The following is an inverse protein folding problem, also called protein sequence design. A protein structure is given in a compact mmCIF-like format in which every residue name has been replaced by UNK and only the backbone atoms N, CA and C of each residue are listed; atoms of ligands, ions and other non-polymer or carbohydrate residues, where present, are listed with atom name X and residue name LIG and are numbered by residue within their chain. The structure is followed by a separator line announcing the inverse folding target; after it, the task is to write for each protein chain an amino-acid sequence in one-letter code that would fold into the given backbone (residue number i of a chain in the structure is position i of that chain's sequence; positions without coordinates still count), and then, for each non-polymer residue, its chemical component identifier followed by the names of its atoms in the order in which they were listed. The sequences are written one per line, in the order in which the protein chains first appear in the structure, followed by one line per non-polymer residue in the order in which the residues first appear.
data_IF_627549500859
#
_entry.id   IF_627549500859
#
_cell.length_a   1.000
_cell.length_b   1.000
_cell.length_c   1.000
_cell.angle_alpha   90.00
_cell.angle_beta   90.00
_cell.angle_gamma   90.00
#
_symmetry.space_group_name_H-M   'P 1'
#
loop_
_entity.id
_entity.type
_entity.pdbx_description
1 polymer ?
#
# COMPACT_ATOMS: atom_id res chain seq x y z
N UNK A 1 0.78 -5.33 27.05
CA UNK A 1 -0.12 -3.78 26.69
C UNK A 1 -0.97 -4.25 25.44
N UNK A 2 -2.12 -4.57 25.77
CA UNK A 2 -3.38 -4.55 25.50
C UNK A 2 -4.39 -3.12 25.16
N UNK A 3 -4.03 -2.43 23.60
CA UNK A 3 -4.85 -1.15 24.02
C UNK A 3 -5.89 -2.00 23.53
N UNK A 4 -7.13 -1.78 24.38
CA UNK A 4 -8.62 -1.76 23.83
C UNK A 4 -8.92 -0.77 23.16
N UNK A 5 -8.98 0.44 23.07
CA UNK A 5 -9.45 1.88 22.34
C UNK A 5 -7.68 3.12 21.86
N UNK A 6 -7.15 2.92 20.41
CA UNK A 6 -6.39 4.08 20.43
C UNK A 6 -7.05 5.54 20.55
N UNK A 7 -8.49 5.51 20.49
CA UNK A 7 -8.39 7.42 20.78
C UNK A 7 -8.94 7.68 22.16
N UNK A 8 -9.54 6.71 22.93
CA UNK A 8 -9.65 6.89 24.67
C UNK A 8 -8.16 7.05 24.76
N UNK A 9 -6.99 6.25 24.98
CA UNK A 9 -5.63 6.26 25.53
C UNK A 9 -5.38 7.39 24.56
N UNK A 10 -5.51 8.68 23.61
CA UNK A 10 -5.45 9.40 22.87
C UNK A 10 -5.42 10.54 24.17
N UNK A 11 -6.89 10.64 24.28
CA UNK A 11 -7.56 11.58 25.40
C UNK A 11 -6.83 11.46 26.50
N UNK A 12 -6.68 10.32 27.10
CA UNK A 12 -5.80 9.94 28.43
C UNK A 12 -4.71 10.19 28.69
N UNK A 13 -4.03 10.52 27.82
CA UNK A 13 -2.16 10.35 28.01
C UNK A 13 -2.10 12.06 27.00
N UNK A 14 -1.60 12.89 27.97
CA UNK A 14 -1.13 14.13 27.43
C UNK A 14 0.51 14.32 26.45
N UNK A 15 1.18 12.59 26.96
CA UNK A 15 2.54 13.07 25.93
C UNK A 15 1.66 12.45 24.55
N UNK A 16 0.85 12.01 24.31
CA UNK A 16 0.28 11.17 23.10
C UNK A 16 -0.51 12.51 22.13
N UNK A 17 -1.15 13.31 22.43
CA UNK A 17 -1.67 14.79 22.58
C UNK A 17 -0.71 15.32 22.03
N UNK A 18 0.08 15.68 22.73
CA UNK A 18 1.50 16.52 22.23
C UNK A 18 2.37 15.94 21.34
N UNK A 19 1.90 14.63 20.91
CA UNK A 19 3.24 14.17 20.07
C UNK A 19 2.57 14.10 18.92
N UNK A 20 0.65 14.46 18.44
CA UNK A 20 0.67 14.37 17.31
C UNK A 20 -0.31 15.47 16.94
N UNK A 21 -0.71 15.45 15.30
CA UNK A 21 -0.96 16.25 15.00
C UNK A 21 -2.62 16.26 14.65
N UNK A 22 -3.41 16.94 15.19
CA UNK A 22 -4.69 16.81 15.41
C UNK A 22 -5.71 17.96 14.68
N UNK A 23 -5.08 18.79 13.97
CA UNK A 23 -5.89 20.08 13.78
C UNK A 23 -6.50 19.97 12.62
N UNK A 24 -6.41 18.82 11.69
CA UNK A 24 -7.32 18.52 10.56
C UNK A 24 -8.75 17.72 11.03
N UNK A 25 -8.70 17.30 12.61
CA UNK A 25 -10.16 16.62 13.13
C UNK A 25 -11.33 17.65 12.81
N UNK A 26 -12.45 16.98 12.82
CA UNK A 26 -13.69 17.86 13.24
C UNK A 26 -13.98 18.44 14.11
N UNK A 27 -14.46 19.44 15.08
CA UNK A 27 -14.52 20.33 15.69
C UNK A 27 -15.25 19.14 16.89
N UNK A 28 -16.40 19.21 16.44
CA UNK A 28 -17.20 17.78 17.25
C UNK A 28 -17.48 16.53 16.72
N UNK A 29 -15.98 15.90 16.88
CA UNK A 29 -15.74 14.79 16.47
C UNK A 29 -16.19 13.90 17.60
N UNK A 30 -16.69 12.40 17.20
CA UNK A 30 -16.81 11.61 18.57
C UNK A 30 -15.72 11.03 19.23
N UNK A 31 -14.66 11.16 19.44
CA UNK A 31 -13.53 11.26 20.28
C UNK A 31 -13.17 11.90 21.33
N UNK A 32 -13.92 13.34 21.35
CA UNK A 32 -13.29 14.95 21.80
C UNK A 32 -12.02 15.18 21.76
N UNK A 33 -11.36 14.80 20.74
CA UNK A 33 -10.06 14.82 20.74
C UNK A 33 -9.60 16.58 20.41
N UNK A 34 -9.08 17.46 21.00
CA UNK A 34 -8.78 18.60 20.72
C UNK A 34 -7.92 19.25 19.37
N UNK A 35 -8.30 19.82 18.74
CA UNK A 35 -7.29 20.31 17.89
C UNK A 35 -6.21 21.12 17.91
N UNK A 36 -5.07 20.40 17.59
CA UNK A 36 -3.67 20.85 18.23
C UNK A 36 -2.78 20.34 17.34
N UNK A 37 -1.66 21.38 17.40
CA UNK A 37 0.20 20.94 16.59
C UNK A 37 -0.74 21.55 15.22
N UNK A 38 -1.39 21.79 15.01
CA UNK A 38 -1.09 22.24 12.74
C UNK A 38 -0.01 22.33 12.68
N UNK A 39 0.30 21.25 11.49
CA UNK A 39 1.55 21.19 10.58
C UNK A 39 2.92 21.86 11.50
N UNK A 40 3.09 21.38 12.72
CA UNK A 40 4.15 21.15 13.29
C UNK A 40 5.01 20.38 12.95
N UNK A 41 6.83 20.28 12.86
CA UNK A 41 7.26 19.55 12.34
C UNK A 41 7.87 18.45 13.32
N UNK A 42 7.74 17.13 13.14
CA UNK A 42 8.13 16.53 13.76
C UNK A 42 6.47 15.46 14.73
N UNK A 43 5.76 16.25 14.11
CA UNK A 43 4.66 15.71 14.93
C UNK A 43 3.65 14.25 14.38
N UNK A 44 3.32 13.22 14.22
CA UNK A 44 2.98 12.05 13.96
C UNK A 44 1.10 12.59 13.80
N UNK A 45 0.88 12.39 12.38
CA UNK A 45 -0.57 12.55 11.65
C UNK A 45 -1.58 11.25 12.14
N UNK A 46 -2.45 11.55 12.32
CA UNK A 46 -3.64 10.36 11.71
C UNK A 46 -4.10 10.68 10.63
N UNK A 47 -3.49 10.20 9.25
CA UNK A 47 -3.92 9.83 8.06
C UNK A 47 -5.23 10.12 7.80
N UNK A 48 -6.31 9.50 8.81
CA UNK A 48 -7.41 8.78 8.13
C UNK A 48 -8.34 10.31 9.70
N UNK A 49 -7.65 11.18 9.83
CA UNK A 49 -8.76 12.04 10.89
C UNK A 49 -9.00 11.48 11.87
N UNK A 50 -9.41 10.11 12.74
CA UNK A 50 -10.57 9.72 13.52
C UNK A 50 -11.39 8.60 12.79
N UNK A 51 -11.37 8.64 11.39
CA UNK A 51 -11.93 7.66 10.16
C UNK A 51 -11.21 6.27 10.82
N UNK A 52 -11.96 5.52 10.77
CA UNK A 52 -12.05 3.84 11.06
C UNK A 52 -11.50 2.70 9.85
N UNK A 53 -10.14 2.47 9.74
CA UNK A 53 -9.80 1.44 8.60
C UNK A 53 -10.40 0.03 9.01
N UNK A 54 -11.40 -0.81 7.96
CA UNK A 54 -11.98 -1.89 8.65
C UNK A 54 -11.43 -3.06 7.85
N UNK A 55 -11.07 -2.99 6.56
CA UNK A 55 -10.19 -4.01 5.84
C UNK A 55 -9.13 -3.78 5.11
N UNK A 56 -8.28 -3.67 5.15
CA UNK A 56 -6.81 -4.02 4.42
C UNK A 56 -6.16 -4.78 3.52
N UNK A 57 -5.60 -4.94 2.45
CA UNK A 57 -4.92 -5.52 1.41
C UNK A 57 -3.71 -4.86 0.89
N UNK A 58 -2.99 -5.38 1.28
CA UNK A 58 -1.21 -4.84 0.79
C UNK A 58 -1.35 -6.11 0.21
N UNK A 59 -0.30 -5.98 -0.77
CA UNK A 59 0.61 -6.98 -2.19
C UNK A 59 1.60 -6.38 -1.98
N UNK A 60 2.42 -5.35 -1.89
CA UNK A 60 3.86 -4.58 -2.23
C UNK A 60 4.10 -3.20 -1.63
N UNK A 61 5.00 -2.98 -1.26
CA UNK A 61 5.18 -1.27 -1.55
C UNK A 61 4.76 -0.22 -2.34
N UNK A 62 3.80 0.41 -1.82
CA UNK A 62 2.82 1.23 -2.39
C UNK A 62 2.03 0.72 -3.58
N UNK A 63 1.74 -0.47 -3.05
CA UNK A 63 0.78 -1.44 -3.97
C UNK A 63 -0.52 -1.77 -3.01
N UNK A 64 -1.52 -1.52 -2.82
CA UNK A 64 -2.47 -1.74 -1.64
C UNK A 64 -3.59 -1.08 -1.32
N UNK A 65 -4.85 -1.56 -0.45
CA UNK A 65 -6.27 -0.67 -1.07
C UNK A 65 -7.13 -0.66 0.55
N UNK A 66 -7.67 -0.35 1.00
CA UNK A 66 -8.82 -0.50 2.10
C UNK A 66 -10.06 0.19 1.87
N UNK A 67 -10.70 -0.14 3.31
CA UNK A 67 -12.14 0.60 3.15
C UNK A 67 -12.14 1.00 4.42
N UNK A 68 -12.77 2.34 4.41
CA UNK A 68 -13.03 3.07 5.40
C UNK A 68 -14.54 2.88 5.76
N UNK A 69 -14.82 2.21 7.38
CA UNK A 69 -16.05 2.55 7.99
C UNK A 69 -17.42 3.39 7.77
N UNK A 70 -16.85 4.94 8.27
CA UNK A 70 -18.09 5.89 7.79
C UNK A 70 -18.66 5.38 6.47
N UNK A 71 -17.84 5.86 5.65
CA UNK A 71 -18.08 6.32 4.20
C UNK A 71 -18.26 5.05 3.22
N UNK A 72 -17.76 4.43 3.75
CA UNK A 72 -17.84 2.71 2.97
C UNK A 72 -16.60 3.34 1.35
N UNK A 73 -16.06 4.64 1.91
CA UNK A 73 -15.11 5.07 0.41
C UNK A 73 -13.97 3.76 0.55
N UNK A 74 -13.27 3.08 -0.78
CA UNK A 74 -12.16 2.24 -0.80
C UNK A 74 -11.31 3.49 -1.49
N UNK A 75 -10.20 3.23 -0.63
CA UNK A 75 -8.49 3.82 -1.01
C UNK A 75 -8.03 2.95 -1.65
N UNK A 76 -7.67 2.78 -2.99
CA UNK A 76 -6.35 2.25 -4.14
C UNK A 76 -5.27 2.90 -4.08
N UNK A 77 -3.93 2.21 -3.47
CA UNK A 77 -3.11 2.98 -4.41
C UNK A 77 -2.33 1.35 -5.07
N UNK A 78 -1.93 2.57 -5.88
CA UNK A 78 -1.38 1.58 -7.42
C UNK A 78 -0.02 1.96 -8.28
N UNK A 79 0.88 1.86 -7.61
CA UNK A 79 2.14 2.29 -8.29
C UNK A 79 2.39 1.98 -9.60
N UNK A 80 2.61 3.38 -10.23
CA UNK A 80 2.78 3.15 -11.72
C UNK A 80 1.44 3.17 -12.83
N UNK A 81 0.50 3.23 -12.39
CA UNK A 81 -0.87 3.18 -12.93
C UNK A 81 -1.49 4.68 -12.86
N UNK A 82 -2.17 4.83 -13.86
CA UNK A 82 -2.93 6.29 -13.82
C UNK A 82 -3.67 6.77 -13.10
N UNK A 83 -3.97 7.20 -12.06
CA UNK A 83 -5.17 7.81 -11.20
C UNK A 83 -6.88 7.14 -11.44
N UNK A 84 -6.75 8.20 -12.99
CA UNK A 84 -7.89 7.75 -13.37
C UNK A 84 -8.46 6.39 -13.76
N UNK A 85 -7.61 5.34 -14.22
CA UNK A 85 -7.43 4.29 -14.44
C UNK A 85 -7.96 3.06 -13.16
N UNK A 86 -7.32 3.56 -12.06
CA UNK A 86 -7.15 3.06 -10.36
C UNK A 86 -8.62 3.02 -10.25
N UNK A 87 -9.41 4.85 -10.31
CA UNK A 87 -10.61 4.90 -10.08
C UNK A 87 -11.42 4.23 -11.10
N UNK A 88 -11.43 4.08 -12.00
CA UNK A 88 -12.68 3.72 -12.85
C UNK A 88 -12.76 2.01 -13.35
N UNK A 89 -11.58 1.34 -13.35
CA UNK A 89 -11.18 -0.24 -13.78
C UNK A 89 -10.52 -1.15 -12.66
N UNK A 90 -10.21 -0.70 -11.08
CA UNK A 90 -9.93 -1.31 -10.10
C UNK A 90 -10.70 -1.26 -9.15
N UNK A 91 -11.40 -2.74 -8.14
CA UNK A 91 -11.84 -2.43 -7.32
C UNK A 91 -11.37 -3.34 -6.20
N UNK A 92 -12.15 -3.50 -4.92
CA UNK A 92 -11.29 -3.78 -3.84
C UNK A 92 -11.14 -5.49 -3.60
N UNK A 93 -11.83 -6.13 -4.66
CA UNK A 93 -12.23 -7.63 -4.98
C UNK A 93 -10.94 -8.37 -5.61
N UNK A 94 -10.43 -7.38 -6.68
CA UNK A 94 -9.34 -7.01 -7.98
C UNK A 94 -7.64 -7.80 -6.85
N UNK A 95 -7.61 -7.14 -5.40
CA UNK A 95 -6.49 -6.71 -4.66
C UNK A 95 -6.86 -7.88 -3.76
N UNK A 96 -7.59 -8.28 -3.52
CA UNK A 96 -8.16 -9.30 -2.40
C UNK A 96 -7.78 -10.84 -3.58
N UNK A 97 -8.66 -10.73 -4.48
CA UNK A 97 -8.33 -12.48 -5.74
C UNK A 97 -7.04 -12.31 -6.05
N UNK A 98 -6.29 -11.25 -6.38
CA UNK A 98 -5.00 -10.89 -6.73
C UNK A 98 -4.25 -11.53 -5.50
N UNK A 99 -4.21 -11.11 -4.06
CA UNK A 99 -3.50 -11.70 -3.15
C UNK A 99 -3.74 -13.21 -2.70
N UNK A 100 -4.88 -13.91 -2.51
CA UNK A 100 -5.63 -15.14 -2.60
C UNK A 100 -4.94 -16.41 -3.73
N UNK A 101 -5.45 -15.43 -5.19
CA UNK A 101 -5.18 -16.72 -6.25
C UNK A 101 -3.89 -16.60 -6.92
N UNK A 102 -2.70 -15.26 -6.47
CA UNK A 102 -1.76 -14.94 -6.96
C UNK A 102 -2.21 -14.55 -8.56
N UNK A 103 -3.02 -14.14 -9.18
CA UNK A 103 -2.95 -13.88 -10.56
C UNK A 103 -3.12 -12.31 -11.09
N UNK A 104 -2.32 -12.07 -11.36
CA UNK A 104 -1.75 -10.54 -12.08
C UNK A 104 -2.59 -10.03 -12.19
N UNK A 105 -3.27 -8.59 -12.26
CA UNK A 105 -4.37 -7.83 -13.24
C UNK A 105 -3.56 -6.97 -13.95
N UNK A 106 -3.87 -7.14 -15.07
CA UNK A 106 -3.20 -6.09 -16.29
C UNK A 106 -4.31 -4.84 -16.40
N UNK A 107 -3.87 -3.68 -16.95
CA UNK A 107 -4.74 -2.44 -17.34
C UNK A 107 -3.94 -2.01 -18.12
N UNK A 108 -5.10 -1.38 -19.46
CA UNK A 108 -4.14 -0.40 -20.36
C UNK A 108 -4.66 0.90 -20.18
N UNK A 109 -3.35 1.70 -20.65
CA UNK A 109 -3.20 2.98 -20.14
C UNK A 109 -2.64 4.18 -21.80
N UNK A 110 -3.73 5.27 -22.03
CA UNK A 110 -2.96 5.25 -22.65
C UNK A 110 -1.60 6.49 -22.12
N UNK A 111 -0.66 6.74 -22.99
CA UNK A 111 0.50 7.81 -22.51
C UNK A 111 1.52 8.20 -23.77
N UNK A 112 1.98 9.47 -23.61
CA UNK A 112 2.99 9.46 -24.24
C UNK A 112 3.93 9.01 -24.10
N UNK A 113 4.87 8.26 -25.05
CA UNK A 113 6.15 8.13 -24.99
C UNK A 113 7.14 8.71 -25.95
N UNK A 114 8.64 9.25 -25.93
CA UNK A 114 9.44 9.43 -26.53
C UNK A 114 10.40 8.80 -27.37
N UNK A 115 10.94 8.66 -28.30
CA UNK A 115 12.12 7.91 -28.66
C UNK A 115 12.97 8.79 -29.82
N UNK A 116 13.80 8.77 -29.56
CA UNK A 116 14.82 9.93 -30.61
C UNK A 116 14.07 10.51 -30.90
N UNK A 117 13.55 11.78 -30.22
CA UNK A 117 13.11 12.86 -30.09
C UNK A 117 11.45 13.20 -30.95
N UNK A 118 11.29 11.76 -31.55
CA UNK A 118 9.85 11.74 -31.92
C UNK A 118 8.73 11.52 -30.40
N UNK A 119 7.65 12.05 -30.61
CA UNK A 119 6.63 11.87 -29.79
C UNK A 119 5.71 10.98 -30.07
N UNK A 120 4.46 9.75 -29.64
CA UNK A 120 4.11 9.01 -30.13
C UNK A 120 2.94 8.74 -28.77
N UNK A 121 1.95 8.24 -28.86
CA UNK A 121 0.28 7.46 -28.37
C UNK A 121 0.56 6.12 -28.19
N UNK A 122 1.01 5.75 -27.03
CA UNK A 122 0.28 4.32 -26.94
C UNK A 122 0.20 3.89 -25.80
N UNK A 123 -0.71 2.72 -26.00
CA UNK A 123 -1.46 2.11 -25.22
C UNK A 123 -0.90 0.77 -24.46
N UNK A 124 0.12 1.12 -23.37
CA UNK A 124 0.54 -0.31 -22.77
C UNK A 124 -0.50 -0.70 -22.26
N UNK A 125 -0.33 -2.32 -22.29
CA UNK A 125 -0.79 -2.98 -21.10
C UNK A 125 -0.01 -3.36 -19.78
N UNK A 126 -0.53 -2.47 -18.87
CA UNK A 126 0.52 -2.53 -17.83
C UNK A 126 -0.01 -3.82 -16.61
N UNK A 127 0.78 -4.42 -15.98
CA UNK A 127 0.90 -4.92 -14.56
C UNK A 127 0.33 -4.15 -13.28
N UNK A 128 -0.49 -4.12 -13.19
CA UNK A 128 -1.51 -3.10 -12.29
C UNK A 128 -1.14 -3.81 -10.58
N UNK A 129 -1.85 -4.83 -10.52
CA UNK A 129 -1.76 -5.87 -9.35
C UNK A 129 -1.12 -7.42 -9.39
N UNK A 130 -0.47 -7.46 -8.42
CA UNK A 130 0.51 -8.67 -8.31
C UNK A 130 0.68 -9.15 -7.07
N UNK A 131 0.89 -10.09 -6.56
CA UNK A 131 1.01 -10.63 -5.27
C UNK A 131 2.57 -10.63 -5.00
N UNK A 132 3.54 -11.26 -5.94
CA UNK A 132 4.72 -11.26 -5.97
C UNK A 132 5.27 -9.75 -5.82
N UNK A 133 6.42 -9.79 -4.68
CA UNK A 133 6.88 -8.33 -4.24
C UNK A 133 8.61 -8.95 -4.53
N UNK A 134 9.33 -8.12 -5.88
CA UNK A 134 10.83 -8.64 -6.08
C UNK A 134 11.80 -7.85 -5.02
N UNK A 135 11.39 -7.06 -3.93
CA UNK A 135 12.66 -6.51 -2.94
C UNK A 135 12.73 -7.25 -1.50
N UNK A 136 11.90 -8.05 -1.36
CA UNK A 136 11.46 -8.78 -0.15
C UNK A 136 11.19 -10.25 -0.46
N UNK A 137 12.10 -11.16 0.12
CA UNK A 137 11.71 -12.78 0.04
C UNK A 137 10.43 -12.90 0.80
N UNK A 138 9.40 -13.34 0.46
CA UNK A 138 8.26 -13.90 1.08
C UNK A 138 8.38 -15.22 1.23
N UNK A 139 8.45 -15.85 2.23
CA UNK A 139 8.53 -17.29 3.03
C UNK A 139 7.69 -18.35 2.42
N UNK A 140 7.86 -19.20 2.73
CA UNK A 140 7.12 -20.40 2.47
C UNK A 140 5.26 -20.17 2.90
N UNK A 141 5.11 -19.90 4.24
CA UNK A 141 4.24 -19.27 5.29
C UNK A 141 3.52 -18.22 4.33
N UNK A 142 3.41 -17.58 3.32
CA UNK A 142 2.95 -16.66 2.67
C UNK A 142 2.83 -15.33 3.13
N UNK A 143 3.24 -15.19 4.72
CA UNK A 143 3.25 -13.67 5.52
C UNK A 143 4.30 -13.30 5.90
N UNK A 144 5.68 -13.72 6.03
CA UNK A 144 6.50 -13.36 6.61
C UNK A 144 7.60 -13.25 5.28
N UNK A 145 8.52 -11.94 5.77
CA UNK A 145 9.07 -11.42 4.57
C UNK A 145 10.68 -11.28 5.56
N UNK A 146 11.18 -11.92 4.70
CA UNK A 146 13.22 -11.43 4.69
C UNK A 146 13.54 -11.02 3.94
N UNK A 147 14.54 -10.09 4.19
CA UNK A 147 15.59 -9.60 3.18
C UNK A 147 16.10 -10.69 2.45
N UNK A 148 16.54 -10.83 1.25
CA UNK A 148 16.55 -11.45 -0.16
C UNK A 148 18.56 -11.59 0.58
N UNK A 149 18.97 -12.68 0.52
CA UNK A 149 20.04 -13.33 1.01
C UNK A 149 19.87 -13.90 2.38
N UNK A 150 18.73 -13.89 3.16
CA UNK A 150 18.95 -13.83 4.51
C UNK A 150 18.75 -15.81 4.57
N UNK A 151 19.56 -16.27 5.74
CA UNK A 151 19.90 -17.85 5.77
C UNK A 151 18.34 -18.75 5.86
N UNK A 152 16.90 -18.06 6.09
CA UNK A 152 15.79 -18.69 6.20
C UNK A 152 15.44 -18.95 5.04
N UNK A 153 15.63 -18.16 4.14
CA UNK A 153 15.54 -18.44 2.14
C UNK A 153 15.91 -19.81 1.92
N UNK A 154 16.90 -20.21 2.59
CA UNK A 154 17.39 -21.79 1.90
C UNK A 154 18.23 -21.37 0.66
N UNK A 155 18.35 -20.12 -0.02
CA UNK A 155 19.32 -20.34 -1.26
C UNK A 155 20.46 -19.85 -0.79
N UNK A 156 21.42 -20.27 -1.32
CA UNK A 156 22.75 -20.30 -1.28
C UNK A 156 23.60 -18.47 -2.15
N UNK A 157 23.86 -18.18 -1.07
CA UNK A 157 24.55 -16.61 -1.90
C UNK A 157 24.86 -16.53 -2.77
N UNK A 158 25.85 -17.24 -3.22
CA UNK A 158 26.20 -17.35 -5.01
C UNK A 158 25.24 -17.02 -5.96
N UNK A 159 23.99 -17.89 -5.34
CA UNK A 159 22.93 -18.25 -6.35
C UNK A 159 21.68 -17.57 -6.55
N UNK A 160 21.63 -16.59 -5.82
CA UNK A 160 20.42 -15.39 -4.86
C UNK A 160 20.36 -14.55 -6.58
N UNK A 161 21.41 -13.83 -7.13
CA UNK A 161 20.95 -13.28 -8.22
C UNK A 161 20.68 -13.63 -9.02
N UNK A 162 20.67 -15.32 -9.70
CA UNK A 162 20.26 -15.86 -10.54
C UNK A 162 18.88 -16.19 -10.35
N UNK A 163 18.43 -16.83 -9.19
CA UNK A 163 17.03 -17.00 -8.64
C UNK A 163 16.27 -15.53 -9.13
N UNK A 164 16.72 -14.47 -8.49
CA UNK A 164 15.84 -13.15 -8.46
C UNK A 164 15.74 -13.16 -9.75
N UNK A 165 16.67 -13.01 -10.66
CA UNK A 165 16.74 -12.75 -11.93
C UNK A 165 15.55 -13.90 -12.55
N UNK A 166 15.53 -14.65 -12.45
CA UNK A 166 14.57 -16.34 -12.78
C UNK A 166 13.12 -15.87 -12.34
N UNK A 167 12.99 -15.42 -10.74
CA UNK A 167 12.23 -15.26 -10.35
C UNK A 167 11.31 -13.69 -11.21
N UNK A 168 11.58 -12.49 -11.31
CA UNK A 168 11.87 -11.49 -12.15
C UNK A 168 11.12 -12.12 -13.48
N UNK A 169 12.00 -12.39 -14.68
CA UNK A 169 11.62 -13.11 -15.41
C UNK A 169 10.36 -13.84 -15.74
N UNK A 170 9.95 -15.21 -15.09
CA UNK A 170 8.88 -15.75 -14.67
C UNK A 170 7.84 -14.68 -14.52
N UNK A 171 7.80 -14.43 -13.21
CA UNK A 171 6.57 -13.45 -12.92
C UNK A 171 6.39 -12.07 -13.90
N UNK A 172 7.28 -11.55 -14.78
CA UNK A 172 7.42 -10.31 -16.06
C UNK A 172 6.81 -10.94 -17.25
N UNK A 173 7.11 -12.95 -17.65
CA UNK A 173 7.13 -13.05 -19.18
C UNK A 173 5.41 -12.70 -18.88
N UNK A 174 5.18 -12.34 -20.27
CA UNK A 174 3.86 -12.27 -21.01
C UNK A 174 3.77 -13.83 -22.02
#
# INVERSE_FOLDING_TARGET
MTTDDFYTNVNNNKQLLNEFDFSDYPENNKYGIPRINKKVPGKFKDELNGQIMTEFVGLRSKLYTYKIFENKNVIKKVKGVKKSIVKNKLCFNDFYNCLNNKNPKYVKQNTFRTDKHEIYTVEPNKKALSAYDDKRYILENGIDTVAWGHYSTKIKRENFREYLDNLIKTNNKI
#
